data_IF_350263209454
#
_entry.id   IF_350263209454
#
_cell.length_a   1.000
_cell.length_b   1.000
_cell.length_c   1.000
_cell.angle_alpha   90.00
_cell.angle_beta   90.00
_cell.angle_gamma   90.00
#
_symmetry.space_group_name_H-M   'P 1'
#
loop_
_entity.id
_entity.type
_entity.pdbx_description
1 polymer ?
#
# COMPACT_ATOMS: atom_id res chain seq x y z
N UNK A 1 9.69 15.75 -12.85
CA UNK A 1 10.82 14.92 -12.27
C UNK A 1 10.19 14.32 -11.63
N UNK A 2 10.89 13.12 -12.19
CA UNK A 2 10.99 11.70 -11.39
C UNK A 2 11.47 12.09 -9.55
N UNK A 3 9.66 11.18 -8.82
CA UNK A 3 10.77 11.14 -7.47
C UNK A 3 11.23 9.87 -7.49
N UNK A 4 12.55 9.71 -6.60
CA UNK A 4 13.22 8.43 -6.75
C UNK A 4 11.87 7.24 -5.54
N UNK A 5 11.84 6.44 -6.27
CA UNK A 5 11.30 5.39 -5.98
C UNK A 5 10.79 5.19 -4.14
N UNK A 6 11.94 5.17 -3.57
CA UNK A 6 11.95 5.17 -2.12
C UNK A 6 11.29 5.81 -1.22
N UNK A 7 11.68 7.27 -2.19
CA UNK A 7 11.14 8.81 -1.56
C UNK A 7 9.45 8.05 -1.36
N UNK A 8 8.94 7.89 -2.79
CA UNK A 8 7.17 7.65 -3.12
C UNK A 8 6.82 6.53 -2.25
N UNK A 9 7.80 5.47 -2.18
CA UNK A 9 7.14 4.85 -1.49
C UNK A 9 7.04 4.86 -0.07
N UNK A 10 7.92 5.55 1.00
CA UNK A 10 7.74 6.06 1.79
C UNK A 10 6.91 7.09 2.24
N UNK A 11 6.67 8.28 1.39
CA UNK A 11 5.94 8.95 1.74
C UNK A 11 4.69 7.75 1.67
N UNK A 12 3.98 7.21 0.53
CA UNK A 12 3.11 6.22 0.58
C UNK A 12 2.60 5.32 2.09
N UNK A 13 3.62 5.33 2.72
CA UNK A 13 3.57 4.44 3.58
C UNK A 13 3.17 5.66 5.27
N UNK A 14 3.67 6.26 5.11
CA UNK A 14 3.48 7.56 6.21
C UNK A 14 1.99 8.21 5.94
N UNK A 15 1.67 8.38 4.88
CA UNK A 15 0.37 8.62 4.51
C UNK A 15 -1.13 7.25 4.96
N UNK A 16 -0.13 6.34 4.61
CA UNK A 16 -1.14 5.10 4.74
C UNK A 16 -1.34 5.06 6.44
N UNK A 17 -0.31 4.97 6.82
CA UNK A 17 -0.40 4.73 8.63
C UNK A 17 -0.61 5.99 9.31
N UNK A 18 -0.90 7.45 8.53
CA UNK A 18 -1.22 8.70 9.61
C UNK A 18 -2.73 8.59 9.50
N UNK A 19 -3.33 7.82 8.69
CA UNK A 19 -5.20 7.63 8.76
C UNK A 19 -5.42 6.31 9.24
N UNK A 20 -4.06 5.49 9.99
CA UNK A 20 -4.82 3.93 9.52
C UNK A 20 -4.46 3.57 11.59
N UNK A 21 -5.48 4.03 12.34
CA UNK A 21 -5.05 4.13 14.15
C UNK A 21 -5.34 2.95 14.56
N UNK A 22 -5.35 2.03 13.64
CA UNK A 22 -6.52 -0.05 13.87
C UNK A 22 -5.82 -0.80 13.37
N UNK A 23 -4.10 -0.70 12.65
CA UNK A 23 -3.56 -1.75 12.32
C UNK A 23 -3.15 -2.66 13.26
N UNK A 24 -2.90 -4.12 13.25
CA UNK A 24 -2.05 -4.90 13.99
C UNK A 24 -0.85 -5.27 13.73
N UNK A 25 -0.32 -5.00 14.28
CA UNK A 25 1.09 -5.59 14.18
C UNK A 25 1.75 -6.34 12.77
N UNK A 26 1.08 -7.47 12.50
CA UNK A 26 1.30 -8.22 11.16
C UNK A 26 0.84 -7.69 9.99
N UNK A 27 0.15 -6.75 10.09
CA UNK A 27 -0.44 -5.91 9.06
C UNK A 27 0.10 -4.44 8.69
N UNK A 28 0.67 -3.80 9.56
CA UNK A 28 1.69 -3.18 9.50
C UNK A 28 3.02 -3.44 8.64
N UNK A 29 3.56 -4.71 9.03
CA UNK A 29 4.53 -5.17 8.39
C UNK A 29 4.10 -5.68 7.07
N UNK A 30 2.93 -6.55 6.98
CA UNK A 30 2.90 -6.79 5.32
C UNK A 30 2.52 -5.43 4.22
N UNK A 31 2.12 -4.61 4.72
CA UNK A 31 2.08 -3.03 4.26
C UNK A 31 3.83 -2.41 4.15
N UNK A 32 4.60 -2.62 5.26
CA UNK A 32 5.89 -2.11 5.11
C UNK A 32 6.31 -2.87 4.23
N UNK A 33 6.31 -4.27 3.64
CA UNK A 33 6.76 -5.39 2.93
C UNK A 33 6.36 -5.27 1.66
N UNK A 34 5.24 -5.34 1.41
CA UNK A 34 4.83 -4.50 -0.14
C UNK A 34 5.31 -3.30 -0.59
N UNK A 35 5.91 -2.19 0.51
CA UNK A 35 6.32 -1.13 -0.01
C UNK A 35 7.81 -0.63 -0.16
N UNK A 36 8.35 -2.51 -0.05
CA UNK A 36 10.06 -2.25 -0.11
C UNK A 36 10.48 -1.89 -1.51
N UNK A 37 9.38 -2.58 -2.39
CA UNK A 37 9.83 -2.20 -3.40
C UNK A 37 8.45 -1.91 -4.58
N UNK A 38 8.78 -1.05 -5.95
CA UNK A 38 7.74 -0.72 -7.28
C UNK A 38 6.93 -2.21 -7.14
N UNK A 39 7.90 -3.23 -7.58
CA UNK A 39 7.49 -4.34 -8.42
C UNK A 39 6.79 -4.77 -7.07
N UNK A 40 6.79 -5.27 -5.49
CA UNK A 40 5.91 -6.19 -4.57
C UNK A 40 4.60 -4.70 -4.66
N UNK A 41 4.92 -3.40 -4.66
CA UNK A 41 3.83 -2.61 -4.94
C UNK A 41 2.93 -2.66 -5.85
N UNK A 42 3.08 -3.49 -7.26
CA UNK A 42 2.56 -3.39 -8.84
C UNK A 42 1.68 -4.64 -8.53
N UNK A 43 2.69 -5.56 -7.83
CA UNK A 43 1.67 -7.01 -7.95
C UNK A 43 0.81 -6.38 -6.84
N UNK A 44 0.85 -6.29 -5.58
CA UNK A 44 -0.24 -6.15 -4.71
C UNK A 44 -1.03 -5.05 -5.69
N UNK A 45 -1.01 -3.82 -6.32
CA UNK A 45 -2.21 -3.46 -6.90
C UNK A 45 -3.28 -4.82 -8.01
N UNK A 46 -2.20 -5.12 -8.74
CA UNK A 46 -2.76 -5.98 -9.66
C UNK A 46 -3.70 -6.95 -9.10
N UNK A 47 -3.53 -8.02 -7.96
CA UNK A 47 -4.15 -8.92 -7.11
C UNK A 47 -5.27 -8.13 -6.08
N UNK A 48 -4.75 -7.20 -5.62
CA UNK A 48 -5.59 -7.13 -4.57
C UNK A 48 -6.67 -5.26 -5.27
N UNK A 49 -6.19 -4.61 -5.69
CA UNK A 49 -7.04 -3.35 -6.08
C UNK A 49 -7.67 -3.59 -7.66
N UNK A 50 -7.05 -4.23 -8.57
CA UNK A 50 -7.69 -4.42 -10.26
C UNK A 50 -8.28 -5.57 -9.64
N UNK A 51 -7.69 -6.62 -9.25
CA UNK A 51 -8.70 -7.69 -9.73
C UNK A 51 -9.87 -8.28 -8.79
N UNK A 52 -9.54 -7.30 -7.59
CA UNK A 52 -9.99 -7.71 -6.35
C UNK A 52 -10.17 -9.22 -5.77
N UNK A 53 -9.17 -9.53 -5.70
CA UNK A 53 -8.76 -10.78 -5.13
C UNK A 53 -8.79 -10.39 -3.03
N UNK A 54 -8.74 -11.90 -2.86
CA UNK A 54 -9.04 -11.68 -0.93
C UNK A 54 -7.76 -11.79 -0.52
N UNK A 55 -7.12 -10.78 0.00
CA UNK A 55 -5.78 -10.78 0.55
C UNK A 55 -6.33 -10.86 2.20
N UNK A 56 -5.77 -11.91 2.54
CA UNK A 56 -5.49 -12.35 3.99
C UNK A 56 -5.01 -11.22 4.96
N UNK A 57 -4.25 -10.00 4.72
CA UNK A 57 -3.54 -9.61 5.92
C UNK A 57 -4.54 -7.82 5.64
N UNK A 58 -4.90 -7.40 4.59
CA UNK A 58 -5.26 -5.92 4.43
C UNK A 58 -6.70 -6.24 3.96
N UNK A 59 -7.42 -6.02 4.16
CA UNK A 59 -8.97 -6.02 4.13
C UNK A 59 -10.04 -5.03 4.43
N UNK A 60 -10.81 -5.11 4.05
CA UNK A 60 -12.65 -3.69 4.11
C UNK A 60 -12.08 -2.72 3.95
N UNK A 61 -12.29 -1.62 4.67
CA UNK A 61 -11.94 -0.17 4.49
C UNK A 61 -10.37 -0.16 4.77
N UNK A 62 -9.77 -0.76 4.93
CA UNK A 62 -8.16 -0.82 5.32
C UNK A 62 -7.50 -1.02 3.69
N UNK A 63 -8.51 -2.28 2.89
CA UNK A 63 -7.75 -2.47 1.86
C UNK A 63 -8.35 -0.91 0.63
N UNK A 64 -9.54 -0.34 0.70
CA UNK A 64 -10.36 0.31 -0.20
C UNK A 64 -9.32 1.58 0.04
N UNK A 65 -8.80 2.08 1.21
CA UNK A 65 -7.73 3.13 1.42
C UNK A 65 -6.31 2.87 1.25
N UNK A 66 -6.19 1.77 0.71
CA UNK A 66 -4.70 1.59 0.54
C UNK A 66 -4.62 1.75 -0.41
N UNK A 67 -5.92 1.16 -1.75
CA UNK A 67 -6.07 1.06 -3.38
C UNK A 67 -5.93 2.38 -3.44
N UNK A 68 -6.42 3.43 -2.75
CA UNK A 68 -7.09 4.74 -3.71
C UNK A 68 -5.38 5.21 -3.55
N UNK A 69 -4.60 5.57 -2.38
CA UNK A 69 -3.60 5.87 -1.86
C UNK A 69 -2.59 5.96 -3.21
N UNK A 70 -2.57 4.40 -3.07
CA UNK A 70 -1.76 3.47 -4.39
C UNK A 70 -2.13 4.17 -5.88
N UNK A 71 -3.44 3.87 -5.93
CA UNK A 71 -3.56 5.29 -7.47
C UNK A 71 -3.58 6.27 -7.55
N UNK A 72 -3.34 7.00 -6.54
CA UNK A 72 -2.82 8.61 -6.34
C UNK A 72 -1.22 8.67 -6.32
N UNK A 73 -0.15 7.51 -6.67
CA UNK A 73 1.43 7.66 -5.63
C UNK A 73 1.80 7.50 -7.23
N UNK A 74 2.61 9.42 -7.03
CA UNK A 74 3.56 9.18 -8.60
C UNK A 74 4.62 8.68 -8.70
N UNK A 75 4.61 7.57 -8.97
CA UNK A 75 6.63 7.20 -9.33
C UNK A 75 7.13 7.77 -10.71
#
# INVERSE_FOLDING_TARGET
MDIPEQQSLSALRERFFYNNMSLQPHQTDYVLDITESREKLESFRQFYCIKKDKNPFIYGQNLIRLCDQIEDTKF
#
